data_IF_952391490416
#
_entry.id   IF_952391490416
#
_cell.length_a   1.000
_cell.length_b   1.000
_cell.length_c   1.000
_cell.angle_alpha   90.00
_cell.angle_beta   90.00
_cell.angle_gamma   90.00
#
_symmetry.space_group_name_H-M   'P 1'
#
loop_
_entity.id
_entity.type
_entity.pdbx_description
1 polymer ?
#
# COMPACT_ATOMS: atom_id res chain seq x y z
N UNK A 1 21.23 4.48 -6.42
CA UNK A 1 19.78 3.61 -7.85
C UNK A 1 18.48 4.21 -7.54
N UNK A 2 17.78 3.85 -8.29
CA UNK A 2 16.04 4.50 -7.98
C UNK A 2 15.77 3.15 -7.13
N UNK A 3 14.96 3.46 -5.96
CA UNK A 3 14.72 2.99 -4.65
C UNK A 3 13.32 2.19 -4.96
N UNK A 4 12.36 1.07 -5.13
CA UNK A 4 11.30 0.80 -5.30
C UNK A 4 10.83 0.30 -3.80
N UNK A 5 10.02 0.84 -3.23
CA UNK A 5 9.42 0.40 -2.12
C UNK A 5 7.90 -0.46 -2.34
N UNK A 6 7.86 -1.92 -1.43
CA UNK A 6 6.53 -1.71 -2.32
C UNK A 6 5.32 -2.38 -1.11
N UNK A 7 3.84 -1.36 -0.83
CA UNK A 7 3.33 -1.89 0.46
C UNK A 7 3.04 -3.05 0.33
N UNK A 8 2.55 -3.51 1.49
CA UNK A 8 2.77 -5.06 2.03
C UNK A 8 1.23 -5.17 2.81
N UNK A 9 0.67 -5.63 2.30
CA UNK A 9 -0.82 -6.15 3.65
C UNK A 9 -0.48 -7.33 3.99
N UNK A 10 -0.80 -7.21 5.69
CA UNK A 10 -0.01 -8.49 6.38
C UNK A 10 -1.50 -9.17 6.54
N UNK A 11 -2.77 -9.09 5.85
CA UNK A 11 -4.36 -9.77 6.38
C UNK A 11 -4.57 -11.14 5.87
N UNK A 12 -3.63 -11.79 5.27
CA UNK A 12 -3.42 -13.49 4.67
C UNK A 12 -3.07 -14.16 5.88
N UNK A 13 -4.17 -14.42 6.61
CA UNK A 13 -3.97 -15.30 8.24
C UNK A 13 -5.06 -15.09 9.05
N UNK A 14 -5.90 -15.67 9.34
CA UNK A 14 -6.73 -15.71 10.31
C UNK A 14 -6.77 -15.14 11.55
N UNK A 15 -7.26 -14.02 12.04
CA UNK A 15 -7.17 -13.38 13.27
C UNK A 15 -8.65 -13.59 13.77
N UNK A 16 -8.71 -13.37 15.30
CA UNK A 16 -9.66 -13.66 16.07
C UNK A 16 -11.17 -12.68 16.00
N UNK A 17 -10.44 -11.42 15.92
CA UNK A 17 -11.51 -10.53 15.40
C UNK A 17 -12.00 -10.24 14.04
N UNK A 18 -11.26 -10.50 12.73
CA UNK A 18 -11.97 -10.99 11.16
C UNK A 18 -12.53 -12.03 11.20
N UNK A 19 -12.40 -13.77 12.37
CA UNK A 19 -13.47 -14.37 12.35
C UNK A 19 -14.39 -14.22 13.23
N UNK A 20 -14.76 -12.71 13.97
CA UNK A 20 -15.86 -12.92 14.67
C UNK A 20 -16.72 -11.74 13.59
N UNK A 21 -15.75 -10.82 12.78
CA UNK A 21 -16.56 -10.01 11.86
C UNK A 21 -16.78 -10.50 10.73
N UNK A 22 -16.30 -11.47 10.08
CA UNK A 22 -16.52 -11.50 8.56
C UNK A 22 -16.60 -13.49 8.46
N UNK A 23 -16.14 -14.08 9.66
CA UNK A 23 -17.40 -15.29 9.40
C UNK A 23 -15.60 -16.40 9.60
N UNK A 24 -15.61 -17.59 10.58
CA UNK A 24 -14.36 -17.99 10.78
C UNK A 24 -13.62 -18.23 9.65
N UNK A 25 -12.01 -18.46 10.02
CA UNK A 25 -11.12 -18.52 9.19
C UNK A 25 -10.77 -17.51 8.40
N UNK A 26 -11.59 -16.19 8.36
CA UNK A 26 -11.75 -15.18 7.33
C UNK A 26 -10.28 -14.98 7.08
N UNK A 27 -9.93 -15.03 5.72
CA UNK A 27 -8.64 -13.84 4.92
C UNK A 27 -9.17 -12.95 4.28
N UNK A 28 -8.53 -12.72 2.96
CA UNK A 28 -8.70 -12.02 1.35
C UNK A 28 -8.78 -12.88 0.84
N UNK A 29 -8.11 -14.22 0.93
CA UNK A 29 -8.32 -15.35 -0.44
C UNK A 29 -9.90 -15.10 -0.12
N UNK A 30 -10.95 -15.31 0.99
CA UNK A 30 -12.20 -15.73 1.07
C UNK A 30 -12.73 -14.90 -0.08
N UNK A 31 -12.49 -13.42 -0.29
CA UNK A 31 -13.09 -12.61 -1.29
C UNK A 31 -12.38 -12.95 -2.37
N UNK A 32 -10.98 -13.00 -2.35
CA UNK A 32 -10.42 -13.42 -3.77
C UNK A 32 -10.63 -14.45 -4.41
N UNK A 33 -11.26 -15.59 -4.07
CA UNK A 33 -11.68 -16.84 -4.32
C UNK A 33 -13.45 -16.74 -5.29
N UNK A 34 -13.71 -16.29 -4.44
CA UNK A 34 -15.37 -15.53 -4.32
C UNK A 34 -15.46 -15.00 -5.66
N UNK A 35 -14.78 -13.97 -6.13
CA UNK A 35 -14.77 -13.31 -7.32
C UNK A 35 -15.02 -13.79 -8.51
N UNK A 36 -16.09 -13.21 -9.56
CA UNK A 36 -16.22 -13.72 -10.70
C UNK A 36 -16.42 -12.62 -12.18
N UNK A 37 -16.23 -13.25 -12.77
CA UNK A 37 -16.24 -11.48 -13.95
C UNK A 37 -17.72 -11.23 -13.71
N UNK A 38 -17.74 -10.08 -13.86
CA UNK A 38 -18.81 -8.97 -13.82
C UNK A 38 -19.17 -8.24 -15.38
N UNK A 39 -18.12 -8.95 -16.67
CA UNK A 39 -18.18 -8.66 -17.64
C UNK A 39 -17.88 -9.50 -18.60
N UNK A 40 -17.49 -9.52 -20.25
CA UNK A 40 -17.04 -9.73 -20.88
C UNK A 40 -15.25 -9.61 -20.61
N UNK A 41 -15.07 -10.77 -20.81
CA UNK A 41 -13.22 -10.67 -20.70
C UNK A 41 -12.74 -9.91 -19.44
N UNK A 42 -13.43 -10.46 -18.69
CA UNK A 42 -13.24 -9.69 -17.37
C UNK A 42 -11.90 -10.45 -16.62
N UNK A 43 -10.57 -10.45 -15.80
CA UNK A 43 -9.98 -11.42 -15.31
C UNK A 43 -9.97 -11.41 -14.08
N UNK A 44 -11.27 -12.52 -13.70
CA UNK A 44 -11.26 -13.09 -11.89
C UNK A 44 -11.82 -14.09 -12.06
N UNK A 45 -11.68 -15.06 -10.76
CA UNK A 45 -10.43 -14.67 -9.69
C UNK A 45 -9.00 -14.37 -10.62
N UNK A 46 -8.47 -13.76 -9.51
CA UNK A 46 -7.06 -13.80 -10.01
C UNK A 46 -6.82 -14.50 -8.86
N UNK A 47 -5.92 -15.29 -9.39
CA UNK A 47 -5.37 -16.70 -8.75
C UNK A 47 -3.72 -16.44 -8.74
N UNK A 48 -3.33 -16.96 -7.46
CA UNK A 48 -1.93 -16.94 -7.56
C UNK A 48 -1.09 -17.96 -7.99
N UNK A 49 0.10 -17.75 -8.81
CA UNK A 49 0.95 -18.83 -9.34
C UNK A 49 1.93 -19.52 -8.12
N UNK A 50 3.10 -19.09 -7.89
CA UNK A 50 4.01 -20.04 -7.14
C UNK A 50 3.91 -19.90 -5.81
N UNK A 51 3.58 -19.04 -5.13
CA UNK A 51 3.24 -18.68 -3.95
C UNK A 51 1.94 -19.14 -3.42
N UNK A 52 0.74 -19.71 -4.25
CA UNK A 52 -0.42 -20.31 -3.94
C UNK A 52 -1.14 -19.32 -2.88
N UNK A 53 -2.46 -19.82 -2.71
CA UNK A 53 -3.14 -19.08 -1.24
C UNK A 53 -2.50 -18.91 0.24
N UNK A 54 -1.61 -18.42 0.16
CA UNK A 54 -0.66 -18.56 1.69
C UNK A 54 -1.00 -18.45 2.91
N UNK A 55 -0.49 -18.66 4.13
CA UNK A 55 -0.86 -17.98 5.13
C UNK A 55 0.68 -17.17 5.52
N UNK A 56 0.37 -16.16 6.45
CA UNK A 56 1.57 -15.24 6.08
C UNK A 56 2.53 -15.41 7.37
N UNK A 57 1.68 -16.58 8.66
CA UNK A 57 2.39 -16.70 9.55
C UNK A 57 3.14 -18.03 8.97
N UNK A 58 2.93 -18.43 7.93
CA UNK A 58 4.50 -19.39 7.46
C UNK A 58 5.84 -18.71 6.85
N UNK A 59 6.92 -19.58 7.55
CA UNK A 59 8.04 -18.87 7.20
C UNK A 59 8.50 -18.87 5.84
N UNK A 60 8.00 -20.08 5.34
CA UNK A 60 8.64 -20.34 4.08
C UNK A 60 7.78 -19.52 3.35
N UNK A 61 6.70 -19.44 3.09
CA UNK A 61 5.86 -18.09 2.37
C UNK A 61 6.80 -16.72 2.35
N UNK A 62 6.70 -16.40 3.36
CA UNK A 62 7.85 -14.88 3.54
C UNK A 62 9.13 -14.66 2.68
N UNK A 63 9.56 -16.13 3.30
CA UNK A 63 11.09 -15.91 2.60
C UNK A 63 11.12 -16.24 1.60
N UNK A 64 10.11 -16.98 0.66
CA UNK A 64 9.58 -17.00 -0.95
C UNK A 64 9.28 -15.57 -1.66
N UNK A 65 8.36 -14.77 -0.69
CA UNK A 65 8.21 -13.66 -1.22
C UNK A 65 9.56 -12.53 -1.03
N UNK A 66 10.19 -12.50 0.06
CA UNK A 66 11.58 -11.73 0.03
C UNK A 66 12.75 -11.81 -0.53
N UNK A 67 12.85 -13.13 -1.64
CA UNK A 67 13.85 -13.45 -2.13
C UNK A 67 13.08 -13.29 -3.68
N UNK A 68 11.99 -13.68 -3.91
CA UNK A 68 11.19 -12.97 -5.50
C UNK A 68 11.41 -10.72 -5.92
N UNK A 69 10.86 -10.51 -4.29
CA UNK A 69 11.68 -8.99 -4.47
C UNK A 69 12.50 -8.52 -4.44
N UNK A 70 13.47 -9.11 -4.38
CA UNK A 70 14.54 -9.18 -3.88
C UNK A 70 15.59 -9.53 -5.58
N UNK A 71 14.83 -10.57 -5.87
CA UNK A 71 15.64 -11.06 -7.28
C UNK A 71 15.31 -9.97 -8.05
N UNK A 72 14.19 -9.56 -8.44
CA UNK A 72 13.33 -8.11 -9.14
C UNK A 72 13.08 -7.21 -8.62
N UNK A 73 14.92 -6.79 -8.41
CA UNK A 73 14.94 -5.25 -8.24
C UNK A 73 13.87 -4.39 -6.68
N UNK A 74 13.13 -4.75 -6.07
CA UNK A 74 12.56 -4.25 -5.14
C UNK A 74 13.78 -3.88 -4.12
N UNK A 75 13.54 -2.65 -3.28
CA UNK A 75 14.23 -2.73 -2.39
C UNK A 75 13.79 -2.74 -0.75
N UNK A 76 12.62 -2.85 -0.94
CA UNK A 76 12.06 -2.82 0.29
C UNK A 76 10.83 -3.02 0.54
N UNK A 77 9.60 -3.91 1.24
CA UNK A 77 7.75 -3.98 2.16
C UNK A 77 8.20 -2.95 2.88
N UNK A 78 6.81 -2.01 2.73
CA UNK A 78 6.17 -0.96 3.23
C UNK A 78 4.94 -1.91 4.18
N UNK A 79 5.31 -2.41 5.29
CA UNK A 79 3.74 -3.49 6.03
C UNK A 79 3.08 -2.03 6.31
N UNK A 80 1.66 -2.63 6.02
CA UNK A 80 0.85 -1.80 6.94
C UNK A 80 0.54 -2.41 8.34
N UNK A 81 0.98 -1.21 9.31
CA UNK A 81 0.98 -1.56 10.48
C UNK A 81 -0.39 -0.58 11.41
N UNK A 82 -0.88 -1.58 12.32
CA UNK A 82 -2.44 -0.65 13.02
C UNK A 82 -2.53 -0.80 14.22
N UNK A 83 -2.46 0.46 14.68
CA UNK A 83 -2.37 1.15 16.10
C UNK A 83 -3.54 1.50 16.14
N UNK A 84 -4.14 1.08 17.03
CA UNK A 84 -5.96 1.84 17.22
C UNK A 84 -5.40 2.74 18.43
N UNK A 85 -4.82 2.49 19.24
CA UNK A 85 -4.53 4.09 20.20
C UNK A 85 -4.98 2.42 21.49
N UNK A 86 -3.94 2.88 23.06
CA UNK A 86 -3.96 1.93 24.33
C UNK A 86 -3.50 0.34 23.79
N UNK A 87 -2.40 0.38 22.98
CA UNK A 87 -1.77 -1.06 22.76
C UNK A 87 -2.48 -2.21 22.24
N UNK A 88 -3.79 -1.28 21.59
CA UNK A 88 -4.49 -2.50 20.51
C UNK A 88 -4.39 -2.23 19.40
N UNK A 89 -3.66 -3.10 18.63
CA UNK A 89 -3.37 -3.87 17.53
C UNK A 89 -3.95 -4.78 16.68
N UNK A 90 -4.16 -4.82 15.49
CA UNK A 90 -4.54 -5.78 14.90
C UNK A 90 -3.48 -6.24 13.43
N UNK A 91 -3.45 -7.41 12.97
CA UNK A 91 -2.64 -7.77 11.84
C UNK A 91 -1.12 -8.08 12.23
N UNK A 92 -0.73 -7.79 13.22
CA UNK A 92 0.77 -7.13 13.65
C UNK A 92 1.99 -8.71 13.38
N UNK A 93 1.68 -9.52 13.79
CA UNK A 93 2.22 -11.40 13.85
C UNK A 93 3.00 -11.01 12.39
N UNK A 94 3.02 -11.11 11.35
CA UNK A 94 3.68 -10.90 9.95
C UNK A 94 4.49 -10.31 10.10
N UNK A 95 4.83 -8.89 10.77
CA UNK A 95 5.79 -8.22 11.10
C UNK A 95 6.66 -8.96 12.27
N UNK A 96 6.16 -9.37 13.29
CA UNK A 96 6.90 -9.54 14.13
C UNK A 96 7.49 -10.86 13.87
N UNK A 97 6.98 -11.36 13.56
CA UNK A 97 7.71 -12.82 12.43
C UNK A 97 8.94 -12.51 12.23
N UNK A 98 8.82 -11.56 10.89
CA UNK A 98 9.75 -11.16 9.90
C UNK A 98 10.99 -10.87 10.86
N UNK A 99 10.91 -9.87 12.01
CA UNK A 99 11.78 -9.37 13.23
C UNK A 99 12.52 -10.54 13.84
N UNK A 100 12.25 -11.03 14.12
CA UNK A 100 12.26 -12.45 14.97
C UNK A 100 13.25 -13.27 14.08
N UNK A 101 12.57 -13.77 12.66
CA UNK A 101 13.43 -14.61 11.48
C UNK A 101 14.67 -13.59 10.84
N UNK A 102 15.86 -13.71 11.14
CA UNK A 102 16.97 -12.97 10.56
C UNK A 102 16.83 -14.16 9.28
N UNK A 103 16.90 -15.11 9.04
CA UNK A 103 16.44 -15.99 7.84
C UNK A 103 15.89 -15.10 6.45
N UNK A 104 14.96 -14.16 6.78
CA UNK A 104 13.90 -13.36 5.91
C UNK A 104 15.15 -12.35 5.85
N UNK A 105 16.08 -11.98 4.88
CA UNK A 105 16.71 -11.09 4.18
C UNK A 105 16.39 -10.06 3.35
N UNK A 106 15.55 -9.64 3.49
CA UNK A 106 14.93 -8.31 3.20
C UNK A 106 14.58 -7.29 3.86
N UNK A 107 14.99 -5.80 2.85
CA UNK A 107 14.29 -5.09 3.76
C UNK A 107 13.41 -4.38 4.15
N UNK A 108 12.39 -3.44 5.06
CA UNK A 108 11.34 -3.64 5.42
C UNK A 108 10.78 -2.23 6.36
N UNK A 109 10.19 -1.76 6.09
CA UNK A 109 9.60 -0.43 6.71
C UNK A 109 7.85 -0.72 7.12
N UNK A 110 7.81 0.47 8.15
CA UNK A 110 6.39 0.46 8.68
C UNK A 110 5.59 1.33 8.09
N UNK A 111 4.12 1.27 7.75
CA UNK A 111 3.23 2.56 7.35
C UNK A 111 2.62 2.38 8.14
N UNK A 112 2.05 3.46 9.13
CA UNK A 112 0.41 3.81 10.09
C UNK A 112 -0.50 3.59 9.14
N UNK A 113 -1.69 2.98 9.35
CA UNK A 113 -2.85 3.05 8.53
C UNK A 113 -3.73 3.47 9.81
N UNK A 114 -3.73 5.30 10.46
CA UNK A 114 -4.70 5.24 11.10
C UNK A 114 -5.84 5.75 10.61
N UNK A 115 -6.60 4.45 10.50
CA UNK A 115 -7.82 4.95 10.19
C UNK A 115 -8.97 3.64 10.78
N UNK A 116 -10.07 4.26 11.44
CA UNK A 116 -10.60 3.53 12.23
C UNK A 116 -11.53 2.60 10.91
N UNK A 117 -11.93 1.18 11.74
CA UNK A 117 -12.24 -0.06 10.72
C UNK A 117 -13.51 0.15 10.54
N UNK A 118 -14.36 -0.05 9.38
CA UNK A 118 -16.09 -0.05 9.53
C UNK A 118 -15.89 -1.85 8.53
N UNK A 119 -17.29 -2.19 8.77
CA UNK A 119 -17.70 -3.34 8.13
C UNK A 119 -17.90 -3.57 6.87
N UNK A 120 -18.10 -2.28 6.16
CA UNK A 120 -17.76 -2.23 4.70
C UNK A 120 -16.19 -2.63 4.40
N UNK A 121 -15.49 -2.53 4.86
CA UNK A 121 -13.92 -2.74 3.92
C UNK A 121 -13.55 -3.82 3.54
N UNK A 122 -13.92 -5.11 4.04
CA UNK A 122 -13.54 -6.17 3.44
C UNK A 122 -14.78 -7.28 3.00
N UNK A 123 -15.68 -6.36 3.28
CA UNK A 123 -17.48 -7.34 3.12
C UNK A 123 -18.56 -6.55 1.81
N UNK A 124 -18.13 -6.91 0.73
CA UNK A 124 -19.54 -6.05 -0.27
C UNK A 124 -20.87 -6.51 0.45
N UNK A 125 -21.38 -6.64 1.60
CA UNK A 125 -22.84 -6.36 2.33
C UNK A 125 -22.59 -5.77 3.47
N UNK A 126 -21.14 -5.31 3.70
CA UNK A 126 -21.02 -5.19 5.18
C UNK A 126 -21.81 -3.47 5.35
N UNK A 127 -21.97 -3.00 6.69
CA UNK A 127 -22.73 -1.45 6.98
C UNK A 127 -21.59 -0.17 7.53
N UNK A 128 -21.84 0.41 7.42
CA UNK A 128 -20.82 1.43 8.22
C UNK A 128 -21.00 1.36 9.67
N UNK A 129 -20.64 0.15 10.15
CA UNK A 129 -20.82 -0.16 11.60
C UNK A 129 -18.97 -0.49 11.78
N UNK A 130 -18.95 0.57 12.78
CA UNK A 130 -17.41 0.74 13.34
C UNK A 130 -17.38 -0.37 13.83
N UNK A 131 -16.28 -1.51 13.53
CA UNK A 131 -15.72 -2.65 14.16
C UNK A 131 -14.00 -2.37 15.02
N UNK A 132 -13.61 -1.13 14.70
CA UNK A 132 -12.75 -0.87 15.98
C UNK A 132 -12.38 0.12 15.30
N UNK A 133 -11.96 0.88 16.35
CA UNK A 133 -11.62 2.80 16.59
C UNK A 133 -10.52 3.07 16.31
N UNK A 134 -9.66 4.27 15.83
CA UNK A 134 -8.63 4.88 15.60
C UNK A 134 -8.70 5.59 16.61
N UNK A 135 -8.24 5.42 17.48
CA UNK A 135 -7.69 6.63 18.96
C UNK A 135 -6.54 7.60 18.83
N UNK A 136 -6.61 8.84 19.41
CA UNK A 136 -5.75 9.67 19.26
C UNK A 136 -5.39 9.96 20.58
N UNK A 137 -4.64 9.03 21.40
CA UNK A 137 -4.54 9.15 22.99
C UNK A 137 -4.01 9.81 23.49
N UNK A 138 -2.49 10.86 22.77
CA UNK A 138 -1.21 11.81 23.43
C UNK A 138 -0.55 11.07 23.77
N UNK A 139 0.79 12.24 24.07
CA UNK A 139 2.08 11.53 24.16
C UNK A 139 2.14 10.16 24.71
N UNK A 140 1.66 9.72 25.63
CA UNK A 140 1.72 8.12 26.70
C UNK A 140 1.81 7.28 25.94
N UNK A 141 0.11 7.46 24.72
CA UNK A 141 -0.03 6.35 24.10
C UNK A 141 1.61 6.24 22.96
N UNK A 142 1.21 7.75 22.42
CA UNK A 142 2.30 7.67 21.40
C UNK A 142 4.22 7.15 21.58
N UNK A 143 4.59 7.08 22.80
CA UNK A 143 5.34 6.50 23.36
C UNK A 143 5.42 4.74 23.67
N UNK A 144 3.90 4.10 24.14
CA UNK A 144 3.40 2.66 24.51
C UNK A 144 3.69 2.52 22.55
N UNK A 145 3.45 2.80 21.63
CA UNK A 145 3.54 2.64 20.19
C UNK A 145 4.70 2.74 19.85
N UNK A 146 5.62 3.80 20.16
CA UNK A 146 6.99 3.58 19.82
C UNK A 146 7.83 2.98 20.33
N UNK A 147 7.79 2.38 21.92
CA UNK A 147 8.42 1.38 22.42
C UNK A 147 7.72 -0.30 22.02
N UNK A 148 6.74 -0.38 21.56
CA UNK A 148 6.17 -1.54 21.45
C UNK A 148 7.19 -2.15 20.35
N UNK A 149 7.85 -0.90 19.12
CA UNK A 149 8.08 -1.39 17.68
C UNK A 149 9.69 -1.44 17.63
N UNK A 150 10.51 -0.57 18.88
CA UNK A 150 11.52 -0.18 18.90
C UNK A 150 12.92 -0.93 18.38
N UNK A 151 12.75 -2.13 18.93
CA UNK A 151 13.68 -3.59 18.66
C UNK A 151 13.00 -3.80 16.75
N UNK A 152 11.98 -3.19 16.31
CA UNK A 152 12.56 -3.59 15.05
C UNK A 152 12.62 -2.31 14.23
N UNK A 153 12.41 -1.15 14.66
CA UNK A 153 13.02 -0.01 14.12
C UNK A 153 14.95 -0.17 14.82
N UNK A 154 14.99 -0.51 15.24
CA UNK A 154 17.20 -0.69 15.53
C UNK A 154 17.12 -2.15 14.96
N UNK A 155 16.32 -2.87 14.06
CA UNK A 155 17.18 -3.72 13.08
C UNK A 155 17.64 -3.38 11.78
N UNK A 156 19.07 -3.87 11.84
CA UNK A 156 20.25 -3.51 10.20
C UNK A 156 18.87 -3.78 9.27
N UNK A 157 17.81 -4.19 9.07
CA UNK A 157 17.19 -4.43 7.38
C UNK A 157 15.87 -3.44 7.93
N UNK A 158 15.92 -2.59 8.70
CA UNK A 158 14.94 -2.08 8.72
C UNK A 158 15.10 -0.64 7.59
N UNK A 159 14.40 -0.56 6.61
CA UNK A 159 14.80 0.40 5.26
C UNK A 159 15.04 2.28 6.27
N UNK A 160 16.13 2.66 5.71
CA UNK A 160 16.20 4.23 6.08
C UNK A 160 16.46 5.15 4.68
N UNK A 161 16.04 6.05 4.75
CA UNK A 161 16.44 7.53 4.15
C UNK A 161 17.18 8.19 4.65
N UNK A 162 18.44 8.66 4.32
CA UNK A 162 19.37 9.33 5.01
C UNK A 162 20.11 8.92 6.67
N UNK A 163 20.65 7.49 6.32
CA UNK A 163 20.26 7.21 7.85
C UNK A 163 18.81 7.09 8.93
N UNK A 164 17.79 7.48 8.44
CA UNK A 164 16.54 7.67 9.30
C UNK A 164 15.42 6.55 8.73
N UNK A 165 14.76 6.11 9.97
CA UNK A 165 13.77 5.13 9.55
C UNK A 165 12.99 5.61 9.04
N UNK A 166 12.93 5.23 8.27
CA UNK A 166 11.15 5.50 7.40
C UNK A 166 10.36 4.78 7.55
N UNK A 167 9.25 6.32 7.64
CA UNK A 167 7.73 5.63 8.02
C UNK A 167 6.66 6.38 7.13
N UNK A 168 5.78 5.82 7.04
CA UNK A 168 4.55 6.48 6.82
C UNK A 168 3.26 6.58 7.45
N UNK A 169 2.96 7.60 7.55
CA UNK A 169 1.50 8.02 8.13
C UNK A 169 0.34 7.90 6.99
N UNK A 170 -0.66 7.26 6.97
CA UNK A 170 -1.81 6.87 5.80
C UNK A 170 -2.69 8.15 5.99
N UNK A 171 -2.96 8.89 7.06
CA UNK A 171 -4.01 10.04 7.18
C UNK A 171 -3.65 10.74 7.78
N UNK A 172 -2.65 11.72 7.67
CA UNK A 172 -1.65 12.71 8.07
C UNK A 172 -2.30 13.93 8.62
N UNK A 173 -3.91 13.95 7.93
CA UNK A 173 -4.66 15.57 8.54
C UNK A 173 -5.71 14.79 9.64
N UNK A 174 -5.68 13.33 9.55
CA UNK A 174 -7.13 13.11 10.09
C UNK A 174 -7.52 14.09 11.76
N UNK A 175 -6.34 14.19 12.48
CA UNK A 175 -6.03 15.08 13.82
C UNK A 175 -4.97 15.73 13.47
N UNK A 176 -4.95 16.64 13.51
CA UNK A 176 -3.54 17.33 12.48
C UNK A 176 -2.95 17.74 13.96
N UNK A 177 -3.35 18.15 15.24
CA UNK A 177 -2.75 18.58 16.47
C UNK A 177 -2.02 17.22 17.71
N UNK A 178 -2.98 16.12 16.85
CA UNK A 178 -2.39 14.24 17.48
C UNK A 178 -0.65 14.12 16.79
N UNK A 179 -1.46 14.22 15.08
CA UNK A 179 -0.12 13.65 14.32
C UNK A 179 0.99 14.49 14.89
N UNK A 180 0.75 15.67 14.85
CA UNK A 180 2.48 16.65 15.36
C UNK A 180 2.84 16.21 16.55
N UNK A 181 1.74 15.95 17.57
CA UNK A 181 2.18 15.97 19.06
C UNK A 181 3.17 14.07 19.11
N UNK A 182 2.35 13.13 18.22
CA UNK A 182 3.29 11.84 17.86
C UNK A 182 4.44 11.66 16.75
N UNK A 183 4.74 12.48 15.64
CA UNK A 183 5.42 12.90 14.94
C UNK A 183 6.88 13.71 15.87
N UNK A 184 6.28 14.54 16.55
CA UNK A 184 7.69 15.48 17.38
C UNK A 184 7.99 14.33 18.91
N UNK A 185 7.09 13.31 19.77
CA UNK A 185 7.41 12.97 20.37
C UNK A 185 8.54 11.47 19.84
N UNK A 186 8.00 10.91 18.39
CA UNK A 186 8.77 9.57 17.99
C UNK A 186 10.66 10.44 17.95
N UNK A 187 10.24 11.49 17.20
CA UNK A 187 11.55 12.32 16.89
C UNK A 187 12.59 12.49 18.26
N UNK A 188 12.30 12.54 19.20
CA UNK A 188 12.57 13.25 20.44
C UNK A 188 13.45 11.14 20.93
N UNK A 189 11.89 10.68 20.98
CA UNK A 189 12.51 9.33 21.39
C UNK A 189 13.54 8.61 20.53
N UNK A 190 13.49 9.30 19.29
CA UNK A 190 14.38 8.54 18.64
C UNK A 190 15.88 8.81 18.78
N UNK A 191 16.19 10.18 19.21
CA UNK A 191 17.26 10.82 19.81
C UNK A 191 18.06 9.62 20.49
N UNK A 192 16.71 10.07 21.83
CA UNK A 192 17.35 9.62 22.59
C UNK A 192 17.49 7.67 23.31
N UNK A 193 16.90 6.97 22.48
CA UNK A 193 17.41 5.86 21.99
C UNK A 193 18.04 5.32 20.82
N UNK A 194 19.02 6.08 20.46
CA UNK A 194 20.64 6.29 19.33
C UNK A 194 19.55 5.88 18.07
N UNK A 195 18.41 5.82 17.53
CA UNK A 195 18.37 6.01 15.77
C UNK A 195 17.91 7.17 15.29
N UNK A 196 18.53 8.49 16.25
CA UNK A 196 18.84 9.84 15.40
C UNK A 196 17.11 10.18 15.02
N UNK A 197 16.96 10.31 14.11
CA UNK A 197 15.59 10.90 13.48
C UNK A 197 14.83 10.00 12.48
N UNK A 198 13.35 10.47 12.70
CA UNK A 198 12.69 9.82 11.41
C UNK A 198 12.45 10.59 9.93
N UNK A 199 12.62 9.42 9.12
CA UNK A 199 12.04 10.32 8.09
C UNK A 199 10.70 9.44 7.48
N UNK A 200 9.81 11.33 8.23
CA UNK A 200 8.37 10.56 7.75
C UNK A 200 7.73 11.09 6.59
N UNK A 201 6.78 10.32 6.12
CA UNK A 201 6.25 10.20 4.80
C UNK A 201 4.41 10.30 5.18
N UNK A 202 4.07 11.42 4.81
CA UNK A 202 2.49 11.51 4.51
C UNK A 202 2.11 11.11 2.82
N UNK A 203 0.71 10.45 3.52
CA UNK A 203 -0.30 10.72 2.24
C UNK A 203 -1.18 12.07 1.83
N UNK A 204 -1.02 11.95 0.45
CA UNK A 204 -1.77 13.32 -0.25
C UNK A 204 -2.52 12.35 -0.69
N UNK A 205 -4.03 12.48 -0.16
CA UNK A 205 -5.10 11.97 -0.69
C UNK A 205 -5.56 12.82 -1.80
N UNK A 206 -4.91 14.04 -2.47
CA UNK A 206 -5.92 14.55 -3.42
C UNK A 206 -4.75 15.63 -4.21
N UNK A 207 -4.19 14.96 -3.60
CA UNK A 207 -2.65 15.93 -4.72
C UNK A 207 -2.30 17.14 -4.35
N UNK A 208 -3.12 17.88 -3.61
CA UNK A 208 -3.15 19.47 -3.23
C UNK A 208 -3.20 19.78 -2.24
N UNK A 209 -2.56 19.19 -1.00
CA UNK A 209 -2.35 19.18 0.47
C UNK A 209 -1.27 18.96 0.49
N UNK A 210 0.04 18.53 -0.22
CA UNK A 210 1.45 18.75 0.22
C UNK A 210 1.84 19.42 0.85
N UNK A 211 2.09 21.24 0.85
CA UNK A 211 2.35 22.40 1.45
C UNK A 211 1.65 22.06 3.34
N UNK A 212 0.21 21.35 3.13
CA UNK A 212 0.05 21.71 4.42
C UNK A 212 0.65 20.40 5.31
N UNK A 213 0.49 18.97 4.62
CA UNK A 213 0.94 17.83 5.03
C UNK A 213 2.60 18.11 5.25
N UNK A 214 3.61 19.14 4.47
CA UNK A 214 4.84 19.07 5.20
C UNK A 214 4.73 20.14 6.19
N UNK A 215 3.43 21.17 5.82
CA UNK A 215 3.84 22.04 7.75
C UNK A 215 3.50 21.66 8.81
N UNK A 216 2.89 19.69 8.78
CA UNK A 216 3.03 19.22 10.26
C UNK A 216 4.17 18.48 10.86
N UNK A 217 5.35 18.72 9.92
CA UNK A 217 6.53 17.92 9.94
C UNK A 217 7.49 16.80 9.72
N UNK A 218 6.40 16.05 8.48
CA UNK A 218 6.44 15.24 7.47
C UNK A 218 8.09 15.86 6.99
N UNK A 219 8.93 14.31 6.64
CA UNK A 219 9.82 15.04 5.51
C UNK A 219 9.54 14.90 4.00
N UNK A 220 8.48 14.25 3.62
CA UNK A 220 8.10 13.84 2.49
C UNK A 220 6.41 13.41 2.56
N UNK A 221 5.77 13.58 1.20
CA UNK A 221 4.66 13.25 0.77
C UNK A 221 4.62 12.16 -0.69
N UNK A 222 3.85 11.09 -0.16
CA UNK A 222 2.66 10.23 -1.44
C UNK A 222 2.08 10.81 -1.85
N UNK A 223 1.56 10.75 -3.18
CA UNK A 223 0.54 10.89 -4.30
C UNK A 223 0.14 9.82 -4.52
N UNK A 224 -1.01 9.58 -4.29
CA UNK A 224 -1.61 8.06 -4.97
C UNK A 224 -2.75 8.72 -6.06
N UNK A 225 -1.98 8.77 -7.11
CA UNK A 225 -3.04 9.23 -8.22
C UNK A 225 -3.84 7.69 -9.38
N UNK A 226 -3.57 6.49 -8.74
CA UNK A 226 -4.40 5.41 -9.36
C UNK A 226 -4.95 5.77 -10.25
N UNK A 227 -5.78 6.52 -9.85
CA UNK A 227 -7.08 6.39 -10.22
C UNK A 227 -8.06 7.69 -10.81
N UNK A 228 -6.88 8.82 -10.81
CA UNK A 228 -6.89 9.80 -11.19
C UNK A 228 -7.71 10.14 -12.92
N UNK A 229 -7.83 9.20 -13.61
CA UNK A 229 -8.47 8.94 -15.31
C UNK A 229 -9.86 9.65 -14.56
N UNK A 230 -10.26 8.77 -13.59
CA UNK A 230 -12.09 9.42 -13.08
C UNK A 230 -12.43 10.59 -12.91
N UNK A 231 -11.08 11.73 -12.07
CA UNK A 231 -11.52 12.89 -12.48
C UNK A 231 -11.28 13.48 -13.75
N UNK A 232 -10.54 13.12 -15.01
CA UNK A 232 -10.30 13.39 -16.07
C UNK A 232 -11.34 13.36 -17.41
N UNK A 233 -12.48 12.45 -16.71
CA UNK A 233 -13.58 11.89 -17.20
C UNK A 233 -14.65 13.56 -17.97
N UNK A 234 -15.00 13.61 -18.85
CA UNK A 234 -16.05 14.39 -19.58
C UNK A 234 -17.78 14.06 -19.25
N UNK A 235 -18.40 15.02 -18.77
CA UNK A 235 -20.00 14.90 -18.78
C UNK A 235 -20.38 13.65 -18.87
N UNK A 236 -20.06 13.70 -20.68
CA UNK A 236 -21.09 12.73 -21.28
C UNK A 236 -20.71 11.00 -20.92
N UNK A 237 -19.06 11.22 -20.57
CA UNK A 237 -18.58 9.86 -19.96
C UNK A 237 -19.23 9.38 -18.22
N UNK A 238 -19.19 10.65 -17.43
CA UNK A 238 -19.61 10.27 -16.05
C UNK A 238 -21.28 10.29 -15.74
N UNK A 239 -21.92 10.50 -16.90
CA UNK A 239 -23.22 10.05 -17.08
C UNK A 239 -24.01 8.63 -17.34
N UNK A 240 -22.70 8.38 -18.94
CA UNK A 240 -23.08 6.67 -19.41
C UNK A 240 -21.89 5.74 -17.99
N UNK A 241 -21.51 6.12 -17.78
CA UNK A 241 -20.57 5.01 -16.30
C UNK A 241 -21.60 5.57 -15.38
N UNK A 242 -22.43 6.76 -15.00
CA UNK A 242 -23.83 6.66 -13.53
C UNK A 242 -24.74 5.50 -13.97
N UNK A 243 -25.32 5.63 -15.33
CA UNK A 243 -26.12 4.41 -16.01
C UNK A 243 -25.59 3.30 -15.61
N UNK A 244 -24.63 3.08 -16.34
CA UNK A 244 -24.03 1.58 -16.54
C UNK A 244 -23.80 0.89 -14.93
N UNK A 245 -23.75 1.45 -14.20
CA UNK A 245 -23.81 1.63 -13.03
C UNK A 245 -25.20 1.20 -11.86
N UNK A 246 -25.99 2.18 -11.86
CA UNK A 246 -27.11 1.84 -11.93
C UNK A 246 -28.68 1.01 -12.48
N UNK A 247 -28.31 1.27 -13.58
CA UNK A 247 -29.19 0.58 -14.57
C UNK A 247 -28.90 -0.74 -15.08
N UNK A 248 -27.30 -1.04 -15.25
CA UNK A 248 -26.78 -2.36 -16.01
C UNK A 248 -26.22 -3.10 -15.06
N UNK A 249 -26.23 -2.44 -13.56
CA UNK A 249 -25.33 -3.14 -12.95
C UNK A 249 -23.88 -3.58 -12.83
N UNK A 250 -23.37 -2.83 -14.06
CA UNK A 250 -21.67 -2.76 -14.00
C UNK A 250 -20.57 -1.52 -13.83
N UNK A 251 -19.88 -2.26 -12.98
CA UNK A 251 -18.55 -1.62 -12.60
C UNK A 251 -18.21 -0.30 -13.33
N UNK A 252 -17.55 0.79 -13.08
CA UNK A 252 -16.75 1.72 -13.75
C UNK A 252 -15.72 1.14 -13.99
N UNK A 253 -15.28 1.07 -15.22
CA UNK A 253 -14.42 0.31 -15.99
C UNK A 253 -13.73 1.49 -16.86
N UNK A 254 -12.17 1.33 -16.59
CA UNK A 254 -10.77 2.12 -17.51
C UNK A 254 -10.11 1.46 -18.30
N UNK A 255 -9.55 1.53 -18.83
CA UNK A 255 -8.51 1.07 -19.96
C UNK A 255 -7.74 1.17 -19.22
N UNK A 256 -6.70 0.17 -18.68
CA UNK A 256 -5.45 0.71 -17.61
C UNK A 256 -4.07 1.44 -18.72
N UNK A 257 -4.12 1.13 -19.70
CA UNK A 257 -3.08 1.56 -21.19
C UNK A 257 -3.81 3.81 -20.53
N UNK A 258 -4.89 3.71 -21.07
CA UNK A 258 -4.97 4.89 -20.58
C UNK A 258 -5.12 5.50 -19.40
N UNK A 259 -5.15 4.82 -18.00
CA UNK A 259 -5.03 5.50 -16.80
C UNK A 259 -3.38 5.56 -16.40
N UNK A 260 -2.65 5.03 -16.82
CA UNK A 260 -1.36 5.49 -16.38
C UNK A 260 -1.04 6.70 -16.94
N UNK A 261 -1.39 7.33 -18.02
CA UNK A 261 -1.14 8.55 -18.22
C UNK A 261 -1.12 9.58 -17.11
N UNK A 262 -2.06 9.43 -16.62
CA UNK A 262 -2.60 10.28 -15.36
C UNK A 262 -2.14 10.09 -13.87
N UNK A 263 -1.01 8.62 -13.72
CA UNK A 263 -0.65 8.25 -12.53
C UNK A 263 0.52 9.10 -11.91
N UNK A 264 1.51 9.40 -13.02
CA UNK A 264 2.16 10.23 -12.27
C UNK A 264 2.66 11.63 -13.74
N UNK A 265 2.87 12.78 -12.62
CA UNK A 265 2.88 13.96 -14.16
C UNK A 265 4.51 14.43 -13.45
N UNK A 266 4.45 15.57 -13.65
CA UNK A 266 5.55 16.64 -13.06
C UNK A 266 6.11 16.87 -12.17
N UNK A 267 4.79 16.58 -11.15
CA UNK A 267 4.81 17.17 -9.48
C UNK A 267 6.19 16.43 -9.00
N UNK A 268 6.03 14.92 -8.98
CA UNK A 268 6.75 14.15 -9.24
C UNK A 268 8.84 14.36 -9.32
N UNK A 269 8.87 15.40 -9.94
CA UNK A 269 10.33 15.82 -9.67
C UNK A 269 10.77 16.67 -8.79
N UNK A 270 9.73 17.20 -7.83
CA UNK A 270 9.96 18.01 -6.44
C UNK A 270 10.38 16.60 -5.57
N UNK A 271 11.81 16.92 -5.48
CA UNK A 271 12.54 16.18 -4.14
C UNK A 271 11.87 15.71 -2.78
N UNK A 272 10.29 16.33 -2.34
CA UNK A 272 9.62 16.10 -1.25
C UNK A 272 8.42 15.10 -1.90
N UNK A 273 8.36 15.10 -3.23
CA UNK A 273 7.10 14.06 -3.73
C UNK A 273 7.35 12.63 -3.93
N UNK A 274 6.99 11.65 -2.77
CA UNK A 274 7.34 9.81 -3.70
C UNK A 274 6.15 9.77 -4.86
N UNK A 275 6.54 9.53 -5.95
CA UNK A 275 5.40 9.05 -6.54
C UNK A 275 5.13 7.40 -5.98
N UNK A 276 3.52 7.24 -6.83
CA UNK A 276 3.07 5.69 -6.28
C UNK A 276 2.93 5.38 -7.86
N UNK A 277 3.06 4.53 -8.14
CA UNK A 277 2.84 3.51 -9.25
C UNK A 277 2.07 2.29 -8.80
N UNK A 278 1.24 2.09 -9.73
CA UNK A 278 0.25 0.84 -9.68
C UNK A 278 0.66 -0.32 -10.79
N UNK A 279 0.24 -1.21 -10.29
CA UNK A 279 0.40 -1.99 -12.27
C UNK A 279 -0.77 -2.54 -12.53
N UNK A 280 -2.20 -2.30 -11.80
CA UNK A 280 -3.43 -2.78 -12.10
C UNK A 280 -4.16 -2.44 -10.78
N UNK A 281 -6.16 -2.86 -11.01
CA UNK A 281 -6.26 -1.97 -10.31
C UNK A 281 -8.35 -3.05 -10.55
N UNK A 282 -8.54 -3.76 -9.31
CA UNK A 282 -9.79 -4.32 -9.52
C UNK A 282 -9.80 -4.52 -7.92
N UNK A 283 -11.24 -3.37 -7.87
CA UNK A 283 -11.46 -3.89 -6.78
C UNK A 283 -13.36 -4.30 -6.25
N UNK A 284 -13.15 -5.12 -7.63
CA UNK A 284 -14.80 -6.28 -7.26
C UNK A 284 -14.46 -7.06 -6.45
N UNK A 285 -13.55 -7.89 -5.87
CA UNK A 285 -13.55 -8.30 -5.13
C UNK A 285 -14.69 -8.28 -3.68
N UNK A 286 -14.16 -7.00 -3.51
CA UNK A 286 -14.73 -6.50 -2.27
C UNK A 286 -16.03 -5.85 -2.39
N UNK A 287 -15.90 -5.29 -3.52
CA UNK A 287 -17.51 -4.18 -4.21
C UNK A 287 -18.50 -4.39 -5.24
N UNK A 288 -18.01 -5.55 -5.79
CA UNK A 288 -18.62 -6.06 -6.88
C UNK A 288 -19.11 -5.16 -8.23
N UNK A 289 -20.19 -4.81 -8.57
CA UNK A 289 -20.70 -3.94 -9.52
C UNK A 289 -20.39 -2.45 -8.69
N UNK A 290 -20.12 -2.42 -7.63
CA UNK A 290 -19.82 -0.47 -7.24
C UNK A 290 -18.18 -0.53 -7.43
N UNK A 291 -17.55 -1.50 -8.24
CA UNK A 291 -16.20 -1.18 -7.94
C UNK A 291 -15.48 -0.65 -9.40
N UNK A 292 -14.68 0.27 -9.35
CA UNK A 292 -13.79 0.67 -10.01
C UNK A 292 -12.75 -0.27 -10.68
N UNK A 293 -12.43 -0.52 -11.87
CA UNK A 293 -11.66 -1.77 -12.56
C UNK A 293 -10.56 -0.85 -13.51
N UNK A 294 -9.29 -1.57 -13.37
CA UNK A 294 -8.75 -1.04 -14.65
C UNK A 294 -8.46 -2.27 -15.64
N UNK A 295 -8.62 -1.80 -16.68
CA UNK A 295 -8.96 -3.50 -17.92
C UNK A 295 -8.07 -3.38 -18.58
N UNK A 296 -7.22 -4.60 -18.57
CA UNK A 296 -6.30 -5.16 -19.64
C UNK A 296 -4.79 -4.32 -19.29
N UNK A 297 -4.39 -4.07 -17.62
CA UNK A 297 -3.63 -4.04 -16.96
C UNK A 297 -2.36 -5.18 -17.17
N UNK A 298 -1.53 -4.84 -18.63
CA UNK A 298 -0.35 -5.58 -19.05
C UNK A 298 0.73 -5.73 -18.84
N UNK A 299 1.49 -6.04 -18.35
CA UNK A 299 2.57 -5.73 -17.56
C UNK A 299 3.66 -5.06 -18.38
N UNK A 300 3.68 -4.88 -19.87
CA UNK A 300 4.30 -4.06 -20.66
C UNK A 300 3.45 -2.06 -20.27
N UNK A 301 2.46 -2.06 -19.93
CA UNK A 301 1.94 -0.61 -19.76
C UNK A 301 2.24 -0.82 -18.64
N UNK A 302 2.79 -1.25 -17.57
CA UNK A 302 3.11 -0.84 -15.95
C UNK A 302 4.87 -0.74 -16.06
N UNK A 303 5.56 -1.08 -17.41
CA UNK A 303 6.84 -1.28 -17.48
C UNK A 303 6.76 0.26 -18.27
N UNK A 304 6.28 0.85 -18.91
CA UNK A 304 6.38 1.95 -19.89
C UNK A 304 6.19 2.93 -18.49
N UNK A 305 4.98 2.94 -17.62
CA UNK A 305 5.28 3.70 -16.37
C UNK A 305 6.14 3.85 -15.67
N UNK A 306 6.96 2.58 -15.56
CA UNK A 306 7.84 2.29 -14.61
C UNK A 306 8.87 3.01 -15.33
N UNK A 307 9.38 3.28 -16.58
CA UNK A 307 10.40 4.00 -16.76
C UNK A 307 9.98 5.18 -17.20
N UNK A 308 9.03 5.65 -17.32
CA UNK A 308 8.55 7.17 -17.35
C UNK A 308 8.64 7.48 -16.02
N UNK A 309 8.61 7.02 -14.93
CA UNK A 309 8.40 7.36 -13.26
C UNK A 309 10.15 7.02 -13.34
N UNK A 310 11.08 6.58 -13.69
CA UNK A 310 12.63 6.39 -13.47
C UNK A 310 12.96 8.09 -14.11
N UNK A 311 12.99 8.09 -14.80
CA UNK A 311 13.01 9.37 -15.95
C UNK A 311 13.22 10.81 -15.32
N UNK A 312 11.49 10.94 -14.50
CA UNK A 312 11.53 12.40 -13.16
C UNK A 312 11.53 12.26 -11.84
N UNK A 313 12.46 10.57 -11.64
CA UNK A 313 12.76 10.21 -10.03
C UNK A 313 14.00 10.49 -9.91
N UNK A 314 15.27 10.02 -11.35
CA UNK A 314 16.33 10.26 -11.47
C UNK A 314 16.54 12.13 -11.63
N UNK A 315 15.84 12.72 -11.51
CA UNK A 315 16.33 14.24 -11.45
C UNK A 315 16.71 14.74 -10.46
N UNK A 316 16.04 13.74 -9.41
CA UNK A 316 16.31 14.83 -7.65
C UNK A 316 17.76 13.89 -7.37
N UNK A 317 17.91 14.46 -6.13
CA UNK A 317 18.99 14.09 -5.02
C UNK A 317 19.22 12.74 -5.42
N UNK A 318 20.11 11.71 -5.16
CA UNK A 318 20.50 10.26 -4.93
C UNK A 318 19.52 9.90 -3.92
N UNK A 319 19.88 10.30 -2.93
CA UNK A 319 18.89 9.99 -1.51
C UNK A 319 17.24 9.76 -1.47
N UNK A 320 16.61 10.93 -2.66
CA UNK A 320 15.18 11.56 -2.84
C UNK A 320 14.50 10.29 -3.51
N UNK A 321 15.46 9.60 -4.29
CA UNK A 321 15.17 8.60 -5.27
C UNK A 321 14.46 7.03 -5.72
N UNK A 322 13.06 7.45 -4.75
CA UNK A 322 12.08 6.67 -3.94
C UNK A 322 11.24 6.81 -5.19
N UNK A 323 10.48 5.58 -5.08
CA UNK A 323 9.21 5.39 -5.70
C UNK A 323 8.52 4.00 -4.81
N UNK A 324 7.11 4.70 -4.86
CA UNK A 324 6.11 3.60 -3.95
C UNK A 324 5.34 3.09 -4.71
N UNK A 325 5.45 1.39 -5.05
CA UNK A 325 4.26 0.68 -5.66
C UNK A 325 3.56 0.04 -4.82
N UNK A 326 2.43 0.16 -5.42
CA UNK A 326 0.75 -0.09 -4.92
C UNK A 326 0.27 -1.08 -5.91
N UNK A 327 0.85 -2.78 -5.42
CA UNK A 327 1.40 -2.90 -4.01
C UNK A 327 2.10 -4.44 -4.22
N UNK A 328 2.72 -4.94 -3.45
CA UNK A 328 2.88 -6.60 -3.61
C UNK A 328 2.09 -7.20 -3.34
N UNK A 329 0.59 -7.35 -2.55
CA UNK A 329 -0.26 -8.08 -2.16
C UNK A 329 -1.47 -7.91 -2.24
N UNK A 330 -1.69 -6.85 -2.39
CA UNK A 330 -3.30 -6.15 -2.19
C UNK A 330 -4.49 -7.21 -3.04
N UNK A 331 -4.37 -8.31 -3.05
CA UNK A 331 -5.27 -9.28 -3.82
C UNK A 331 -6.54 -9.10 -3.91
N UNK A 332 -7.51 -8.83 -3.07
CA UNK A 332 -8.51 -8.28 -2.56
C UNK A 332 -9.04 -6.86 -3.71
N UNK A 333 -7.94 -6.04 -3.97
CA UNK A 333 -7.94 -4.87 -5.05
C UNK A 333 -7.94 -5.18 -6.05
N UNK A 334 -6.92 -6.89 -6.10
CA UNK A 334 -6.72 -7.09 -7.83
C UNK A 334 -5.14 -6.15 -7.90
N UNK A 335 -5.35 -5.52 -6.70
CA UNK A 335 -3.97 -4.73 -6.58
C UNK A 335 -2.72 -4.77 -6.28
N UNK A 336 -1.98 -6.06 -7.39
CA UNK A 336 -0.32 -6.77 -7.00
C UNK A 336 0.21 -6.84 -8.20
N UNK A 337 1.84 -6.72 -7.66
CA UNK A 337 3.01 -7.20 -8.65
C UNK A 337 3.10 -8.82 -8.29
N UNK A 338 3.00 -9.18 -6.92
CA UNK A 338 3.10 -10.88 -6.89
C UNK A 338 2.49 -11.74 -7.94
N UNK A 339 3.24 -12.83 -8.08
CA UNK A 339 2.60 -13.55 -9.76
C UNK A 339 1.52 -14.17 -9.78
N UNK A 340 0.69 -14.26 -10.72
CA UNK A 340 -0.63 -14.67 -10.72
C UNK A 340 -0.37 -15.55 -11.73
N UNK A 341 -1.57 -15.95 -12.29
CA UNK A 341 -1.46 -17.68 -13.16
C UNK A 341 -1.66 -16.92 -14.83
N UNK A 342 -1.91 -15.44 -14.78
CA UNK A 342 -2.12 -14.85 -15.85
C UNK A 342 -0.89 -14.52 -16.87
N UNK A 343 -0.19 -13.39 -15.70
CA UNK A 343 1.03 -12.73 -15.87
C UNK A 343 2.45 -13.05 -15.47
N UNK A 344 1.71 -14.34 -14.93
CA UNK A 344 3.30 -14.67 -13.93
C UNK A 344 4.29 -14.44 -13.03
N UNK A 345 5.35 -14.05 -13.85
CA UNK A 345 5.78 -12.51 -13.15
C UNK A 345 6.60 -11.45 -13.76
N UNK A 346 5.33 -11.48 -14.61
CA UNK A 346 5.69 -10.62 -16.13
C UNK A 346 5.91 -8.44 -15.06
N UNK A 347 5.14 -8.65 -13.82
CA UNK A 347 5.01 -7.82 -13.61
C UNK A 347 6.36 -7.05 -12.54
N UNK A 348 6.98 -8.51 -11.82
CA UNK A 348 8.45 -8.36 -11.87
C UNK A 348 9.56 -7.83 -12.80
N UNK A 349 9.52 -8.85 -13.61
CA UNK A 349 10.19 -8.65 -15.21
C UNK A 349 9.98 -7.10 -15.34
N UNK A 350 8.82 -6.52 -14.99
CA UNK A 350 9.25 -5.01 -15.52
C UNK A 350 9.63 -3.99 -14.53
N UNK A 351 9.14 -4.17 -13.16
CA UNK A 351 10.29 -3.62 -12.12
C UNK A 351 11.80 -3.65 -12.65
N UNK A 352 12.01 -4.82 -12.80
CA UNK A 352 13.32 -5.27 -13.07
C UNK A 352 14.08 -4.29 -14.20
N UNK A 353 13.18 -4.79 -15.57
CA UNK A 353 13.71 -3.90 -16.90
C UNK A 353 13.80 -2.49 -16.50
N UNK A 354 12.98 -1.47 -15.44
CA UNK A 354 13.03 -0.42 -15.49
C UNK A 354 14.06 0.18 -14.62
N UNK A 355 14.65 -0.62 -14.00
CA UNK A 355 16.15 -0.57 -13.53
C UNK A 355 17.36 -0.68 -14.47
N UNK A 356 17.25 -1.60 -15.91
CA UNK A 356 18.59 -1.40 -16.54
C UNK A 356 18.71 -0.26 -17.57
N UNK A 357 18.15 0.55 -17.90
CA UNK A 357 17.67 1.83 -18.45
C UNK A 357 18.58 2.87 -17.61
#
# INVERSE_FOLDING_TARGET
>A
MVEYISFYLPQFHPVPENDEWYGKGFTEWTNVAKAKPLYPNHYQPHVPADLGFYDLRVKETRKAQAKLAKDYGLTAFCYWNYWFGDGVELLEQPIRDVYNDKDIDFPFCLGWANHSWEKKQWDKNGTNELLVEQKYLGVEDYKKYFYSYLDIFKDDRYYRVDNKPFFIIYSPLANEKEIISFINTWRELAKLEGLGDFYFVGKDMSGINKDKILSIGVDAVFEDNTLNIHHELNIVSKVSQLIKRKVLKRPTVFKYKDAIKYMVDETVTDEHVIPVVAPNWDHSPRSANNAMILHDAKPKYFEDLLKETVKYVKTKPSNKQQVIIKSWNEWGEGNHVEPDLKYGTGYLEAIKNSLED
#
